data_IF_523141051553
#
_entry.id   IF_523141051553
#
_cell.length_a   1.000
_cell.length_b   1.000
_cell.length_c   1.000
_cell.angle_alpha   90.00
_cell.angle_beta   90.00
_cell.angle_gamma   90.00
#
_symmetry.space_group_name_H-M   'P 1'
#
loop_
_entity.id
_entity.type
_entity.pdbx_description
1 polymer ?
#
# COMPACT_ATOMS: atom_id res chain seq x y z
N UNK A 1 -14.90 11.74 -3.34
CA UNK A 1 -13.71 11.26 -3.94
C UNK A 1 -12.97 10.73 -2.96
N UNK A 2 -12.69 9.04 -2.82
CA UNK A 2 -11.64 8.91 -1.89
C UNK A 2 -10.33 8.40 -2.91
N UNK A 3 -9.01 8.67 -2.20
CA UNK A 3 -7.88 8.07 -2.35
C UNK A 3 -7.66 6.88 -2.03
N UNK A 4 -7.02 6.49 -2.35
CA UNK A 4 -6.66 4.48 -2.02
C UNK A 4 -5.14 4.69 -1.81
N UNK A 5 -4.37 4.67 -1.09
CA UNK A 5 -2.95 5.10 -0.81
C UNK A 5 -2.28 3.43 -0.81
N UNK A 6 -2.80 2.09 -1.58
CA UNK A 6 -2.11 0.67 -2.10
C UNK A 6 -2.81 0.16 -2.67
N UNK A 7 -3.27 -0.18 -4.01
CA UNK A 7 -3.36 -1.33 -4.56
C UNK A 7 -2.57 -2.18 -5.48
N UNK A 8 -2.99 -3.26 -5.87
CA UNK A 8 -1.68 -4.35 -6.71
C UNK A 8 -2.41 -4.45 -8.17
N UNK A 9 -2.73 -3.87 -8.80
CA UNK A 9 -3.94 -3.59 -10.03
C UNK A 9 -2.99 -4.54 -11.05
N UNK A 10 -1.90 -4.06 -11.49
CA UNK A 10 -0.98 -5.04 -12.28
C UNK A 10 -0.81 -6.15 -11.97
N UNK A 11 -0.41 -6.23 -10.63
CA UNK A 11 0.31 -8.16 -10.09
C UNK A 11 -1.18 -8.85 -9.91
N UNK A 12 -2.40 -7.77 -9.15
CA UNK A 12 -4.17 -9.03 -9.97
C UNK A 12 -3.88 -9.08 -11.16
N UNK A 13 -3.73 -8.89 -12.28
CA UNK A 13 -4.38 -8.44 -13.76
C UNK A 13 -3.36 -9.51 -13.89
N UNK A 14 -2.01 -9.83 -14.03
CA UNK A 14 -0.62 -10.73 -14.92
C UNK A 14 -0.60 -11.90 -14.10
N UNK A 15 -0.70 -11.54 -12.55
CA UNK A 15 0.11 -13.16 -11.86
C UNK A 15 -1.32 -14.01 -11.25
N UNK A 16 -2.95 -13.66 -11.13
CA UNK A 16 -3.89 -14.01 -10.81
C UNK A 16 -4.91 -14.09 -11.97
N UNK A 17 -4.74 -13.29 -13.12
CA UNK A 17 -5.39 -13.38 -14.35
C UNK A 17 -6.47 -12.90 -14.22
N UNK A 18 -6.80 -11.95 -13.25
CA UNK A 18 -8.24 -10.93 -12.86
C UNK A 18 -8.13 -9.87 -14.01
N UNK A 19 -9.57 -10.34 -14.61
CA UNK A 19 -9.72 -8.89 -15.92
C UNK A 19 -10.29 -7.82 -15.23
N UNK A 20 -9.63 -6.95 -14.61
CA UNK A 20 -10.11 -6.09 -13.86
C UNK A 20 -11.13 -4.64 -14.46
N UNK A 21 -11.02 -4.70 -15.68
CA UNK A 21 -12.37 -4.21 -16.75
C UNK A 21 -13.52 -4.89 -16.13
N UNK A 22 -13.69 -6.17 -15.92
CA UNK A 22 -14.84 -6.68 -16.02
C UNK A 22 -15.61 -6.74 -14.42
N UNK A 23 -16.90 -6.43 -13.99
CA UNK A 23 -17.55 -7.17 -13.08
C UNK A 23 -16.94 -8.07 -11.68
N UNK A 24 -16.79 -7.07 -10.36
CA UNK A 24 -16.27 -8.38 -9.70
C UNK A 24 -16.86 -9.09 -9.94
N UNK A 25 -18.31 -9.56 -9.78
CA UNK A 25 -18.98 -10.98 -9.80
C UNK A 25 -18.60 -11.59 -11.29
N UNK A 26 -18.23 -10.96 -12.29
CA UNK A 26 -17.87 -11.85 -13.40
C UNK A 26 -16.46 -12.37 -13.00
N UNK A 27 -15.50 -11.42 -12.41
CA UNK A 27 -14.23 -11.51 -12.02
C UNK A 27 -14.19 -12.85 -11.11
N UNK A 28 -15.21 -13.05 -9.54
CA UNK A 28 -15.45 -13.97 -8.80
C UNK A 28 -15.69 -15.07 -9.45
N UNK A 29 -16.56 -15.50 -10.26
CA UNK A 29 -17.18 -16.53 -11.78
C UNK A 29 -16.23 -16.97 -11.77
N UNK A 30 -14.95 -16.55 -12.59
CA UNK A 30 -13.72 -16.84 -13.48
C UNK A 30 -12.67 -17.65 -12.30
N UNK A 31 -12.65 -17.16 -11.18
CA UNK A 31 -11.23 -17.24 -10.42
C UNK A 31 -11.86 -18.99 -9.62
N UNK A 32 -10.62 -19.45 -9.94
CA UNK A 32 -10.14 -21.14 -9.37
C UNK A 32 -10.19 -21.67 -7.97
N UNK A 33 -11.15 -22.41 -7.04
CA UNK A 33 -10.52 -23.20 -6.09
C UNK A 33 -9.34 -23.02 -5.36
N UNK A 34 -8.46 -23.04 -6.39
CA UNK A 34 -7.06 -22.70 -6.06
C UNK A 34 -6.68 -21.08 -5.77
N UNK A 35 -7.29 -20.67 -6.28
CA UNK A 35 -7.03 -18.81 -5.88
C UNK A 35 -8.08 -18.67 -4.98
N UNK A 36 -8.69 -19.08 -4.93
CA UNK A 36 -9.59 -18.58 -3.24
C UNK A 36 -8.94 -19.12 -2.11
N UNK A 37 -8.17 -20.34 -2.18
CA UNK A 37 -7.11 -20.83 -1.14
C UNK A 37 -6.04 -20.13 -0.70
N UNK A 38 -5.40 -19.30 -1.99
CA UNK A 38 -4.04 -18.58 -2.00
C UNK A 38 -4.07 -17.22 -1.57
N UNK A 39 -4.85 -16.56 -2.07
CA UNK A 39 -5.10 -15.27 -2.55
C UNK A 39 -6.73 -14.45 -2.44
N UNK A 40 -7.58 -15.49 -1.71
CA UNK A 40 -8.76 -15.37 -1.22
C UNK A 40 -9.97 -15.05 -2.79
N UNK A 41 -11.23 -14.27 -2.30
CA UNK A 41 -12.48 -14.04 -3.37
C UNK A 41 -11.87 -12.27 -3.29
N UNK A 42 -11.82 -12.18 -5.36
CA UNK A 42 -11.75 -10.75 -5.41
C UNK A 42 -12.57 -9.83 -4.68
N UNK A 43 -12.07 -8.37 -4.44
CA UNK A 43 -12.66 -7.17 -3.40
C UNK A 43 -12.51 -6.47 -4.92
N UNK A 44 -11.62 -5.85 -5.60
CA UNK A 44 -11.10 -5.00 -6.71
C UNK A 44 -11.43 -4.87 -8.01
N UNK A 45 -12.13 -3.75 -8.81
CA UNK A 45 -12.37 -4.18 -10.30
C UNK A 45 -12.53 -2.83 -10.60
N UNK A 46 -11.85 -1.77 -11.73
CA UNK A 46 -12.23 -0.93 -12.10
C UNK A 46 -13.57 -0.07 -12.04
N UNK A 47 -14.82 -1.34 -12.21
CA UNK A 47 -16.09 -0.75 -12.45
C UNK A 47 -16.20 -0.51 -10.58
N UNK A 48 -15.94 -1.51 -9.48
CA UNK A 48 -15.79 -1.12 -8.02
C UNK A 48 -15.39 -0.30 -7.79
N UNK A 49 -14.21 0.06 -8.18
CA UNK A 49 -13.73 1.53 -7.76
C UNK A 49 -14.50 2.90 -8.16
N UNK A 50 -14.91 2.93 -9.81
CA UNK A 50 -15.97 4.04 -9.86
C UNK A 50 -17.25 3.84 -9.47
N UNK A 51 -17.89 2.65 -8.65
CA UNK A 51 -19.16 2.53 -8.12
C UNK A 51 -18.51 3.09 -6.21
N UNK A 52 -17.32 3.24 -5.87
CA UNK A 52 -16.66 3.49 -4.67
C UNK A 52 -16.16 5.03 -4.99
N UNK A 53 -16.71 5.62 -5.96
CA UNK A 53 -16.05 7.28 -5.99
C UNK A 53 -14.31 7.17 -5.66
N UNK A 54 -13.44 6.00 -5.61
CA UNK A 54 -12.15 5.97 -5.73
C UNK A 54 -11.69 6.67 -6.94
N UNK A 55 -11.08 7.91 -7.35
CA UNK A 55 -10.95 8.06 -8.19
C UNK A 55 -9.42 8.11 -8.42
N UNK A 56 -8.68 8.17 -7.18
CA UNK A 56 -6.89 8.25 -7.24
C UNK A 56 -6.52 6.98 -6.43
N UNK A 57 -5.85 6.17 -6.99
CA UNK A 57 -5.04 5.25 -6.31
C UNK A 57 -3.73 5.30 -6.54
N UNK A 58 -3.15 4.61 -5.68
CA UNK A 58 -1.42 4.88 -5.71
C UNK A 58 -0.99 3.00 -6.06
N UNK A 59 -0.71 2.84 -7.22
CA UNK A 59 -0.84 1.56 -7.86
C UNK A 59 0.15 1.32 -7.82
N UNK A 60 0.53 -0.14 -7.12
CA UNK A 60 1.99 -0.95 -7.13
C UNK A 60 2.59 -1.39 -8.47
N UNK A 61 4.21 -1.44 -8.89
CA UNK A 61 4.91 -2.25 -9.18
C UNK A 61 5.15 -3.11 -7.91
N UNK A 62 4.78 -4.37 -8.03
CA UNK A 62 5.48 -5.49 -7.43
C UNK A 62 5.87 -6.56 -8.03
N UNK A 63 6.94 -6.97 -7.70
CA UNK A 63 7.93 -8.19 -7.95
C UNK A 63 8.22 -8.67 -6.85
N UNK A 64 7.71 -9.80 -6.86
CA UNK A 64 7.55 -10.83 -5.73
C UNK A 64 8.78 -12.44 -5.31
N UNK A 65 9.35 -12.31 -4.70
CA UNK A 65 10.52 -12.89 -4.37
C UNK A 65 10.03 -14.53 -4.34
N UNK A 66 10.89 -15.36 -5.40
CA UNK A 66 10.52 -17.21 -5.38
C UNK A 66 10.33 -17.43 -3.99
N UNK A 67 9.76 -18.34 -3.89
CA UNK A 67 9.57 -19.18 -2.28
C UNK A 67 9.41 -18.31 -1.68
N UNK A 68 9.23 -17.49 -1.56
CA UNK A 68 8.62 -17.05 0.24
C UNK A 68 7.19 -16.97 0.40
N UNK A 69 6.82 -16.87 -0.61
CA UNK A 69 4.81 -17.26 -0.06
C UNK A 69 4.39 -18.55 -1.12
N UNK A 70 3.38 -19.29 -0.39
CA UNK A 70 2.68 -20.26 -0.88
C UNK A 70 2.65 -19.43 -2.78
N UNK A 71 2.07 -18.62 -2.88
CA UNK A 71 1.79 -18.10 -4.31
C UNK A 71 2.88 -17.31 -5.13
N UNK A 72 3.90 -17.67 -4.22
CA UNK A 72 5.37 -17.06 -4.83
C UNK A 72 6.31 -17.86 -5.85
N UNK A 73 5.46 -19.21 -6.34
CA UNK A 73 6.07 -19.70 -7.34
C UNK A 73 6.55 -19.18 -8.81
N UNK A 74 6.25 -18.53 -9.14
CA UNK A 74 6.56 -17.71 -10.18
C UNK A 74 7.38 -16.40 -9.83
N UNK A 75 7.86 -16.07 -8.65
CA UNK A 75 8.45 -15.15 -8.33
C UNK A 75 9.67 -15.09 -9.07
N UNK A 76 10.81 -14.18 -9.00
CA UNK A 76 11.78 -13.35 -9.04
C UNK A 76 13.11 -14.50 -8.26
N UNK A 77 14.14 -15.25 -8.89
CA UNK A 77 15.05 -15.43 -8.07
C UNK A 77 16.64 -14.74 -8.26
N UNK A 78 16.68 -14.08 -8.87
CA UNK A 78 17.83 -12.47 -8.95
C UNK A 78 17.15 -11.32 -9.68
N UNK A 79 17.86 -10.31 -9.79
CA UNK A 79 17.58 -8.29 -10.55
C UNK A 79 16.74 -8.25 -11.56
N UNK A 80 17.64 -8.83 -12.51
CA UNK A 80 17.06 -9.34 -14.01
C UNK A 80 16.20 -9.58 -14.03
N UNK A 81 15.05 -10.73 -13.15
CA UNK A 81 13.76 -11.32 -13.05
C UNK A 81 13.15 -10.59 -12.95
N UNK A 82 13.41 -9.79 -11.71
CA UNK A 82 12.68 -9.14 -10.97
C UNK A 82 12.12 -7.55 -11.67
N UNK A 83 13.02 -7.02 -11.84
CA UNK A 83 13.17 -5.88 -13.65
C UNK A 83 12.35 -6.21 -14.50
N UNK A 84 12.50 -7.36 -15.26
CA UNK A 84 11.67 -8.18 -16.49
C UNK A 84 9.81 -7.91 -15.95
N UNK A 85 9.61 -8.82 -14.21
CA UNK A 85 8.34 -8.73 -14.00
C UNK A 85 7.98 -7.38 -13.92
N UNK A 86 9.07 -6.23 -13.14
CA UNK A 86 8.22 -5.03 -12.79
C UNK A 86 7.75 -4.38 -14.17
N UNK A 87 8.98 -4.41 -15.22
CA UNK A 87 8.25 -4.16 -16.52
C UNK A 87 7.32 -4.55 -17.39
N UNK A 88 6.71 -5.83 -17.01
CA UNK A 88 5.83 -6.29 -17.63
C UNK A 88 4.13 -6.11 -16.69
N UNK A 89 4.21 -4.91 -15.52
CA UNK A 89 3.52 -4.33 -14.82
C UNK A 89 3.20 -3.10 -15.29
N UNK A 90 4.76 -2.25 -15.62
CA UNK A 90 4.23 -1.06 -16.29
C UNK A 90 4.01 -1.18 -17.65
N UNK A 91 4.40 -1.97 -18.93
CA UNK A 91 3.75 -2.14 -19.85
C UNK A 91 2.36 -2.69 -20.03
N UNK A 92 2.07 -3.09 -18.66
CA UNK A 92 0.07 -3.30 -18.11
C UNK A 92 -0.33 -1.95 -18.23
N UNK A 93 0.10 -1.21 -17.21
CA UNK A 93 -0.55 0.07 -16.59
C UNK A 93 -0.48 0.68 -18.28
N UNK A 94 0.68 1.26 -18.94
CA UNK A 94 0.69 2.03 -20.36
C UNK A 94 -0.20 1.62 -21.57
N UNK A 95 -0.32 -0.04 -21.14
CA UNK A 95 -1.15 -0.27 -22.47
C UNK A 95 -2.91 -0.13 -21.64
N UNK A 96 -3.33 0.03 -20.38
CA UNK A 96 -4.47 0.48 -19.52
C UNK A 96 -4.68 1.83 -19.80
N UNK A 97 -3.51 2.48 -20.02
CA UNK A 97 -3.64 4.27 -20.10
C UNK A 97 -4.37 4.78 -21.51
N UNK A 98 -3.52 3.54 -22.30
CA UNK A 98 -3.76 3.94 -23.83
C UNK A 98 -5.29 3.50 -24.24
N UNK A 99 -5.66 2.30 -23.55
CA UNK A 99 -6.88 2.26 -23.59
C UNK A 99 -8.05 3.21 -23.18
N UNK A 100 -7.70 3.95 -22.23
CA UNK A 100 -8.30 5.46 -21.91
C UNK A 100 -9.07 4.57 -20.31
N UNK A 101 -8.73 3.59 -19.82
CA UNK A 101 -9.38 2.72 -18.32
C UNK A 101 -8.53 4.14 -17.45
N UNK A 102 -7.82 4.38 -17.33
CA UNK A 102 -7.39 5.79 -16.24
C UNK A 102 -5.91 6.72 -16.79
N UNK A 103 -5.49 7.78 -16.06
CA UNK A 103 -4.60 8.14 -16.64
C UNK A 103 -3.89 8.03 -15.16
N UNK A 104 -2.31 8.18 -15.92
CA UNK A 104 -1.16 8.05 -14.78
C UNK A 104 -0.86 9.40 -14.75
N UNK A 105 -0.89 9.73 -13.42
CA UNK A 105 -0.36 10.77 -12.95
C UNK A 105 1.27 11.28 -12.99
N UNK A 106 1.89 11.99 -13.55
CA UNK A 106 3.05 12.14 -13.82
C UNK A 106 3.91 13.66 -13.15
N UNK A 107 2.92 14.78 -13.00
CA UNK A 107 2.76 16.01 -12.59
C UNK A 107 2.14 16.13 -11.82
N UNK A 108 2.47 17.35 -11.47
CA UNK A 108 1.32 18.38 -10.81
C UNK A 108 0.33 18.92 -11.14
N UNK A 109 0.38 18.93 -12.87
CA UNK A 109 -1.08 19.39 -13.78
C UNK A 109 -1.91 18.50 -13.81
N UNK A 110 -1.03 17.02 -13.79
CA UNK A 110 -2.14 15.78 -14.01
C UNK A 110 -2.75 15.73 -12.48
N UNK A 111 -1.77 15.69 -11.38
CA UNK A 111 -2.46 15.83 -9.72
C UNK A 111 -4.06 16.55 -10.25
N UNK A 112 -3.69 17.82 -10.20
CA UNK A 112 -4.81 19.06 -10.57
C UNK A 112 -6.11 18.27 -11.07
N UNK A 113 -5.98 17.92 -12.61
CA UNK A 113 -6.47 17.70 -13.55
C UNK A 113 -7.52 16.06 -12.64
N UNK A 114 -6.65 15.11 -11.98
CA UNK A 114 -7.11 14.13 -11.29
C UNK A 114 -8.55 14.90 -10.03
N UNK A 115 -8.03 15.78 -9.57
CA UNK A 115 -9.03 16.18 -8.39
C UNK A 115 -10.62 16.63 -9.10
N UNK A 116 -10.63 17.29 -10.07
CA UNK A 116 -11.60 17.58 -10.89
C UNK A 116 -12.16 16.99 -11.79
N UNK A 117 -11.93 15.86 -12.30
CA UNK A 117 -12.47 15.08 -13.57
C UNK A 117 -12.74 14.04 -12.98
N UNK A 118 -13.92 13.29 -12.97
CA UNK A 118 -14.77 11.70 -12.52
C UNK A 118 -13.71 10.74 -13.25
N UNK A 119 -12.63 10.70 -13.38
CA UNK A 119 -12.04 9.44 -14.17
C UNK A 119 -11.12 9.02 -13.06
N UNK A 120 -10.63 7.65 -13.40
CA UNK A 120 -9.73 7.06 -12.40
C UNK A 120 -8.46 7.37 -12.84
N UNK A 121 -7.78 7.80 -12.16
CA UNK A 121 -6.10 8.13 -12.32
C UNK A 121 -4.96 7.62 -10.99
N UNK A 122 -3.97 6.82 -11.41
CA UNK A 122 -3.37 6.23 -10.50
C UNK A 122 -2.07 7.27 -10.45
N UNK A 123 -1.33 6.94 -9.20
CA UNK A 123 0.14 7.58 -8.92
C UNK A 123 0.91 5.72 -8.79
N UNK A 124 2.00 5.86 -9.18
CA UNK A 124 2.72 4.73 -9.75
C UNK A 124 3.68 4.86 -8.51
N UNK A 125 3.78 3.36 -7.64
CA UNK A 125 4.41 3.24 -6.48
C UNK A 125 5.10 1.75 -6.64
N UNK A 126 6.98 1.34 -6.38
CA UNK A 126 7.40 0.54 -6.62
C UNK A 126 7.61 -0.44 -5.01
N UNK A 127 7.27 -1.38 -4.97
CA UNK A 127 7.17 -1.76 -3.44
C UNK A 127 8.29 -2.73 -3.45
N UNK A 128 9.00 -3.03 -3.28
CA UNK A 128 10.46 -3.46 -2.97
C UNK A 128 10.97 -2.75 -4.21
N UNK A 129 12.26 -3.14 -3.70
CA UNK A 129 13.32 -1.85 -4.70
C UNK A 129 14.26 -2.86 -5.84
N UNK A 130 13.97 -4.23 -5.51
CA UNK A 130 14.93 -5.50 -6.03
C UNK A 130 14.57 -5.44 -8.23
N UNK A 131 13.60 -4.79 -8.34
CA UNK A 131 13.69 -4.46 -9.76
C UNK A 131 14.38 -3.65 -10.27
N UNK A 132 15.10 -2.70 -9.55
CA UNK A 132 16.26 -1.59 -10.01
C UNK A 132 17.92 -2.63 -9.94
N UNK A 133 17.85 -3.03 -10.87
CA UNK A 133 19.24 -3.70 -10.96
C UNK A 133 20.48 -3.38 -10.63
N UNK A 134 20.22 -2.16 -10.85
CA UNK A 134 21.68 -0.84 -10.23
C UNK A 134 20.60 0.13 -9.81
N UNK A 135 21.31 1.45 -9.20
CA UNK A 135 20.79 2.17 -8.18
C UNK A 135 20.27 2.99 -9.72
N UNK A 136 20.89 3.36 -10.70
CA UNK A 136 21.14 3.85 -12.09
C UNK A 136 19.88 3.57 -12.83
N UNK A 137 19.52 2.31 -12.50
CA UNK A 137 18.05 2.14 -13.05
C UNK A 137 16.59 3.13 -12.39
N UNK A 138 16.99 3.42 -11.33
CA UNK A 138 16.04 4.68 -10.61
C UNK A 138 15.46 5.60 -11.99
N UNK A 139 16.32 5.92 -13.06
CA UNK A 139 15.63 7.11 -14.10
C UNK A 139 14.90 6.70 -14.25
N UNK A 140 15.07 5.19 -15.22
CA UNK A 140 14.28 4.25 -16.20
C UNK A 140 12.45 4.54 -15.64
N UNK A 141 12.56 3.73 -14.18
CA UNK A 141 11.51 3.78 -13.23
C UNK A 141 10.94 5.17 -13.36
N UNK A 142 11.65 6.44 -13.02
CA UNK A 142 11.02 7.56 -13.33
C UNK A 142 10.56 7.73 -14.25
N UNK A 143 11.38 7.51 -15.24
CA UNK A 143 10.28 7.93 -17.17
C UNK A 143 9.52 7.50 -17.28
N UNK A 144 9.15 5.79 -16.61
CA UNK A 144 7.68 5.25 -16.55
C UNK A 144 6.71 5.49 -15.72
N UNK A 145 7.00 7.07 -14.89
CA UNK A 145 5.90 7.60 -13.86
C UNK A 145 5.92 7.14 -12.39
N UNK A 146 6.89 6.29 -12.12
CA UNK A 146 6.76 5.85 -10.52
C UNK A 146 7.45 6.87 -9.97
N UNK A 147 6.43 7.57 -9.02
CA UNK A 147 6.95 8.43 -7.79
C UNK A 147 6.93 8.34 -6.48
N UNK A 148 6.90 6.73 -5.78
CA UNK A 148 7.00 6.64 -4.55
C UNK A 148 7.86 5.00 -4.72
N UNK A 149 8.65 4.53 -3.81
CA UNK A 149 9.27 3.55 -4.26
C UNK A 149 9.73 2.83 -2.27
N UNK A 150 8.94 1.90 -1.80
CA UNK A 150 9.57 1.14 -0.93
C UNK A 150 10.56 0.00 -1.29
N UNK A 151 11.30 0.71 -0.13
CA UNK A 151 13.12 -0.13 -0.61
C UNK A 151 13.16 -1.67 -0.64
N UNK A 152 11.87 -2.23 0.74
CA UNK A 152 11.78 -3.58 0.72
C UNK A 152 10.72 -3.83 0.82
N UNK A 153 9.84 -5.49 0.90
CA UNK A 153 8.97 -6.15 0.85
C UNK A 153 9.13 -6.70 1.82
N UNK A 154 9.87 -7.71 1.82
CA UNK A 154 10.56 -8.36 3.02
C UNK A 154 12.32 -8.06 3.12
N UNK A 155 13.17 -8.79 2.55
CA UNK A 155 14.13 -8.56 2.34
C UNK A 155 14.58 -8.41 1.11
N UNK A 156 15.40 -6.94 0.54
CA UNK A 156 16.00 -6.74 -0.22
C UNK A 156 17.32 -6.13 -0.49
N UNK A 157 18.27 -6.91 -1.74
CA UNK A 157 19.33 -5.87 -1.39
C UNK A 157 19.73 -4.45 -1.05
N UNK A 158 18.60 -3.50 -0.54
CA UNK A 158 18.58 -2.63 -0.43
C UNK A 158 18.18 -2.30 1.08
N UNK A 159 17.41 -3.36 1.45
CA UNK A 159 16.86 -2.93 3.01
C UNK A 159 16.43 -4.65 3.77
N UNK A 160 16.41 -4.47 4.75
CA UNK A 160 16.07 -5.35 5.86
C UNK A 160 14.05 -4.82 5.94
N UNK A 161 13.36 -6.15 5.66
CA UNK A 161 11.81 -5.44 5.72
C UNK A 161 11.56 -6.60 6.67
N UNK A 162 9.89 -6.44 6.76
CA UNK A 162 8.95 -7.73 7.53
C UNK A 162 9.03 -8.97 7.41
N UNK A 163 9.39 -9.44 8.48
CA UNK A 163 9.67 -11.29 8.77
C UNK A 163 11.14 -11.62 8.05
N UNK A 164 12.27 -10.23 7.78
CA UNK A 164 13.59 -10.33 7.24
C UNK A 164 14.18 -9.27 7.72
N UNK A 165 14.31 -8.62 9.56
CA UNK A 165 14.41 -7.50 9.61
C UNK A 165 16.15 -7.40 9.36
N UNK A 166 16.69 -6.26 9.34
CA UNK A 166 18.00 -6.03 8.99
C UNK A 166 17.74 -4.37 8.98
N UNK A 167 19.41 -3.99 8.83
CA UNK A 167 19.51 -2.60 8.56
C UNK A 167 19.11 -1.88 6.80
N UNK A 168 19.11 -1.02 6.39
CA UNK A 168 19.88 -0.56 5.07
C UNK A 168 20.67 -1.19 4.95
N UNK A 169 21.21 -1.39 3.31
CA UNK A 169 22.36 -1.74 2.95
C UNK A 169 23.06 -0.53 2.08
N UNK A 170 24.45 -0.41 2.05
CA UNK A 170 25.33 0.41 1.21
C UNK A 170 24.47 1.11 0.06
N UNK A 171 24.42 -0.36 -0.94
CA UNK A 171 23.00 0.26 -1.60
C UNK A 171 21.62 0.86 -1.62
N UNK A 172 21.24 0.26 -0.27
CA UNK A 172 19.86 0.87 0.08
C UNK A 172 20.23 2.45 0.66
N UNK A 173 21.12 3.06 1.46
CA UNK A 173 21.57 3.98 1.97
C UNK A 173 22.16 4.95 0.36
N UNK A 174 22.54 4.42 -1.01
CA UNK A 174 23.11 5.30 -1.90
C UNK A 174 21.33 5.54 -2.55
N UNK A 175 20.64 4.17 -2.75
CA UNK A 175 19.65 4.54 -3.26
C UNK A 175 18.39 5.52 -2.60
N UNK A 176 18.40 5.83 -1.34
CA UNK A 176 17.55 6.95 -0.66
C UNK A 176 18.08 8.35 -1.27
N UNK A 177 19.31 8.28 -0.88
CA UNK A 177 20.25 9.54 -1.57
C UNK A 177 19.69 10.07 -2.95
N UNK A 178 19.60 8.85 -3.79
CA UNK A 178 19.43 9.22 -5.16
C UNK A 178 17.48 9.46 -5.04
N UNK A 179 16.99 8.89 -4.26
CA UNK A 179 15.52 9.18 -4.30
C UNK A 179 15.47 10.70 -4.07
N UNK A 180 16.08 11.03 -2.68
CA UNK A 180 15.90 12.60 -2.02
C UNK A 180 16.29 13.67 -3.23
N UNK A 181 17.58 13.44 -4.20
CA UNK A 181 18.20 14.58 -4.78
C UNK A 181 16.91 14.30 -6.17
N UNK A 182 16.07 13.27 -6.52
CA UNK A 182 15.17 13.35 -7.35
C UNK A 182 13.74 13.25 -7.16
N UNK A 183 13.59 13.87 -5.90
CA UNK A 183 12.42 13.95 -4.93
C UNK A 183 11.39 13.06 -5.11
N UNK A 184 11.60 11.26 -5.09
CA UNK A 184 10.96 10.09 -5.35
C UNK A 184 10.45 10.08 -3.62
N UNK A 185 9.29 10.04 -3.40
CA UNK A 185 8.71 10.03 -2.38
C UNK A 185 9.12 8.09 -1.64
N UNK A 186 9.06 7.84 -0.01
CA UNK A 186 9.74 6.94 0.46
C UNK A 186 8.31 6.26 1.13
N UNK A 187 8.16 5.73 0.99
CA UNK A 187 7.39 4.58 1.18
C UNK A 187 8.33 3.47 2.26
N UNK A 188 7.70 3.74 3.68
CA UNK A 188 8.02 2.77 4.74
C UNK A 188 7.60 1.12 4.84
N UNK A 189 6.41 1.24 4.30
CA UNK A 189 5.20 0.13 4.56
C UNK A 189 6.46 -0.97 4.40
N UNK A 190 6.25 -2.26 5.22
CA UNK A 190 7.29 -3.46 4.73
C UNK A 190 8.72 -3.16 5.66
N UNK A 191 8.87 -2.06 5.38
CA UNK A 191 10.74 -1.99 6.13
C UNK A 191 10.61 -1.96 7.70
N UNK A 192 11.86 -2.63 7.85
CA UNK A 192 12.00 -3.15 9.53
C UNK A 192 13.00 -2.11 10.03
N UNK A 193 12.42 -1.85 11.61
CA UNK A 193 12.39 -0.60 12.13
C UNK A 193 13.95 -0.01 12.33
N UNK A 194 14.59 -1.03 11.72
CA UNK A 194 16.24 -0.97 11.92
C UNK A 194 16.25 0.06 10.83
N UNK A 195 15.94 -0.57 9.46
CA UNK A 195 15.65 0.06 8.42
C UNK A 195 15.06 1.76 8.09
N UNK A 196 13.69 1.54 8.79
CA UNK A 196 13.18 2.80 8.72
C UNK A 196 14.08 3.89 9.77
N UNK A 197 14.44 3.59 10.57
CA UNK A 197 15.24 4.62 11.47
C UNK A 197 16.11 5.37 11.33
N UNK A 198 17.05 4.10 9.88
CA UNK A 198 18.31 4.91 9.71
C UNK A 198 17.68 5.85 8.24
N UNK A 199 16.74 5.34 7.70
CA UNK A 199 16.10 6.17 6.32
C UNK A 199 15.73 7.48 7.02
N UNK A 200 14.97 7.72 8.02
CA UNK A 200 14.54 8.72 8.14
C UNK A 200 15.89 10.02 8.79
N UNK A 201 16.84 9.69 8.72
CA UNK A 201 18.10 10.36 8.99
C UNK A 201 19.00 10.82 7.40
N UNK A 202 18.64 10.13 6.48
CA UNK A 202 19.16 9.85 4.68
C UNK A 202 18.19 10.67 3.89
N UNK A 203 16.51 9.77 4.28
CA UNK A 203 15.92 10.29 2.93
C UNK A 203 15.06 11.85 3.42
N UNK A 204 15.15 13.48 3.12
CA UNK A 204 14.96 14.43 3.43
C UNK A 204 13.46 14.50 2.51
N UNK A 205 13.29 14.04 1.55
CA UNK A 205 11.92 14.01 1.03
C UNK A 205 10.69 13.68 1.35
N UNK A 206 9.95 13.58 0.49
CA UNK A 206 8.25 13.19 1.06
C UNK A 206 7.94 11.48 1.34
N UNK A 207 7.61 11.48 2.83
CA UNK A 207 7.32 10.15 3.06
C UNK A 207 6.55 9.93 3.75
N UNK A 208 5.89 7.99 3.79
CA UNK A 208 4.53 7.67 3.81
C UNK A 208 4.65 6.54 4.58
N UNK A 209 3.95 5.66 5.03
CA UNK A 209 3.54 4.23 4.94
C UNK A 209 1.79 4.30 3.96
N UNK A 210 2.51 3.72 2.77
CA UNK A 210 1.11 3.36 1.83
C UNK A 210 0.12 2.66 2.54
N UNK A 211 0.33 1.41 3.07
CA UNK A 211 -0.33 0.23 4.21
C UNK A 211 -0.23 0.10 5.11
N UNK A 212 -0.35 0.25 6.52
CA UNK A 212 -0.20 -0.26 7.39
C UNK A 212 -1.08 0.21 8.57
N UNK A 213 -0.93 -0.62 9.79
CA UNK A 213 -1.71 -0.26 11.34
C UNK A 213 -1.13 0.14 12.58
N UNK A 214 -1.64 0.31 13.66
CA UNK A 214 -0.32 0.70 14.79
C UNK A 214 -0.38 -0.50 15.25
N UNK A 215 0.77 -0.96 15.73
CA UNK A 215 1.69 -1.85 16.37
C UNK A 215 1.34 -1.95 18.12
N UNK A 216 0.67 -1.13 18.67
CA UNK A 216 0.25 -1.11 20.03
C UNK A 216 -1.22 -1.23 20.20
N UNK A 217 -1.56 -1.63 19.28
CA UNK A 217 -3.35 -1.65 18.80
C UNK A 217 -3.40 -3.39 18.18
N UNK A 218 -2.85 -3.47 17.32
CA UNK A 218 -2.68 -4.96 16.29
C UNK A 218 -2.51 -5.78 17.59
N UNK A 219 -1.05 -5.46 18.19
CA UNK A 219 -0.50 -6.92 19.41
C UNK A 219 -1.33 -6.54 20.65
N UNK A 220 -2.63 -5.94 20.92
CA UNK A 220 -2.76 -5.23 22.35
C UNK A 220 -3.24 -6.88 22.33
N UNK A 221 -2.55 -7.19 24.21
CA UNK A 221 -2.79 -8.39 25.02
C UNK A 221 -1.89 -9.67 23.97
N UNK A 222 -1.51 -9.58 23.11
CA UNK A 222 -0.38 -10.43 22.54
C UNK A 222 0.97 -10.40 23.42
N UNK A 223 1.44 -11.27 23.53
CA UNK A 223 2.97 -11.71 24.02
C UNK A 223 4.08 -12.16 23.07
N UNK A 224 4.80 -11.03 22.38
CA UNK A 224 5.73 -11.55 21.04
C UNK A 224 6.52 -12.37 21.76
N UNK A 225 6.92 -13.70 21.20
CA UNK A 225 8.10 -14.67 20.86
C UNK A 225 9.07 -14.56 19.92
N UNK A 226 10.17 -14.33 20.44
CA UNK A 226 11.26 -14.32 18.85
C UNK A 226 10.51 -15.63 18.12
N UNK A 227 10.68 -15.28 16.36
CA UNK A 227 11.10 -16.61 15.24
C UNK A 227 9.24 -16.79 15.27
N UNK A 228 8.25 -15.86 16.49
CA UNK A 228 6.80 -16.15 16.06
C UNK A 228 5.84 -15.35 15.12
N UNK A 229 4.78 -16.08 14.52
CA UNK A 229 4.23 -15.39 13.85
C UNK A 229 3.77 -13.97 13.95
N UNK A 230 3.18 -13.58 15.16
CA UNK A 230 2.87 -12.40 15.76
C UNK A 230 4.12 -11.71 16.11
N UNK A 231 5.50 -11.46 15.96
CA UNK A 231 6.68 -11.02 15.60
C UNK A 231 6.57 -10.06 14.29
N UNK A 232 6.51 -11.59 13.42
CA UNK A 232 6.09 -11.14 11.86
C UNK A 232 5.01 -10.02 11.72
N UNK A 233 4.00 -10.17 12.46
CA UNK A 233 3.06 -9.33 12.58
C UNK A 233 3.45 -7.65 12.85
N UNK A 234 3.93 -7.73 14.20
CA UNK A 234 4.20 -7.07 14.66
C UNK A 234 5.31 -5.82 13.78
N UNK A 235 6.47 -6.64 13.55
CA UNK A 235 7.65 -5.64 12.28
C UNK A 235 6.93 -5.15 11.64
N UNK A 236 5.42 -5.76 10.54
CA UNK A 236 4.92 -4.99 10.00
C UNK A 236 3.98 -3.85 10.33
N UNK A 237 3.75 -3.27 11.44
CA UNK A 237 2.96 -2.32 11.74
C UNK A 237 3.88 -1.51 12.55
N UNK A 238 3.71 0.07 12.14
CA UNK A 238 4.42 0.81 12.67
C UNK A 238 4.22 1.14 14.26
N UNK A 239 4.94 1.33 14.81
CA UNK A 239 5.21 1.92 16.34
C UNK A 239 4.81 3.02 16.75
N UNK A 240 4.51 3.93 17.99
CA UNK A 240 3.68 4.87 17.96
C UNK A 240 5.27 6.28 18.10
N UNK A 241 6.37 6.01 18.27
CA UNK A 241 7.47 6.43 17.90
C UNK A 241 7.61 6.68 16.71
N UNK A 242 7.34 5.65 15.54
CA UNK A 242 7.53 6.03 13.89
C UNK A 242 6.49 6.91 13.65
N UNK A 243 5.03 6.75 14.13
CA UNK A 243 3.78 7.48 13.41
C UNK A 243 4.52 9.24 13.66
N UNK A 244 4.71 8.89 15.37
CA UNK A 244 5.20 10.46 15.50
C UNK A 244 6.55 10.99 14.52
N UNK A 245 7.31 10.17 14.38
CA UNK A 245 8.73 10.42 13.17
C UNK A 245 7.79 10.97 11.51
N UNK A 246 6.45 10.23 11.27
CA UNK A 246 6.03 10.83 10.47
C UNK A 246 5.44 11.84 10.17
N UNK A 247 4.70 11.92 11.20
CA UNK A 247 3.69 13.19 11.38
C UNK A 247 4.83 14.75 11.59
N UNK A 248 5.91 14.63 11.89
CA UNK A 248 6.82 15.64 11.80
C UNK A 248 7.32 15.85 10.65
N UNK A 249 7.11 15.21 10.10
CA UNK A 249 7.63 15.00 8.34
C UNK A 249 6.31 15.43 7.06
N UNK A 250 5.41 15.65 8.41
CA UNK A 250 3.83 15.72 7.35
C UNK A 250 3.38 14.23 6.28
N UNK A 251 4.16 13.86 6.54
CA UNK A 251 3.51 12.39 6.09
C UNK A 251 2.15 11.50 6.07
N UNK A 252 2.04 10.44 5.89
CA UNK A 252 0.67 9.62 6.47
C UNK A 252 0.93 8.07 6.31
N UNK A 253 -0.07 7.87 6.92
CA UNK A 253 0.00 6.23 7.18
C UNK A 253 -1.72 5.99 6.94
N UNK A 254 -1.35 5.15 5.62
CA UNK A 254 -2.75 4.26 5.17
C UNK A 254 -3.58 3.33 5.90
N UNK A 255 -4.41 3.13 6.47
CA UNK A 255 -5.29 2.18 7.17
C UNK A 255 -5.12 0.92 6.25
N UNK A 256 -4.88 -0.33 6.89
CA UNK A 256 -5.06 -1.56 5.98
C UNK A 256 -5.90 -2.70 6.39
N UNK A 257 -7.04 -2.76 5.53
CA UNK A 257 -7.91 -3.47 6.00
C UNK A 257 -7.97 -5.01 5.88
N UNK A 258 -6.95 -5.63 6.08
CA UNK A 258 -6.65 -7.10 6.97
C UNK A 258 -6.61 -7.19 8.08
N UNK A 259 -7.32 -8.32 8.27
CA UNK A 259 -8.01 -8.88 9.54
C UNK A 259 -6.44 -8.73 10.90
N UNK A 260 -5.73 -9.77 10.30
CA UNK A 260 -4.37 -10.11 11.04
C UNK A 260 -3.69 -8.45 11.42
N UNK A 261 -3.57 -7.79 10.58
CA UNK A 261 -2.84 -6.33 10.85
C UNK A 261 -3.97 -5.60 11.34
N UNK A 262 -5.08 -5.51 11.63
CA UNK A 262 -6.06 -5.01 12.50
C UNK A 262 -6.12 -5.44 13.90
N UNK A 263 -5.96 -6.94 14.04
CA UNK A 263 -6.05 -7.69 15.14
C UNK A 263 -5.22 -8.86 14.93
N UNK A 264 -3.99 -8.98 15.74
CA UNK A 264 -3.05 -10.23 15.75
C UNK A 264 -3.79 -11.67 16.07
N UNK A 265 -4.56 -11.21 17.45
CA UNK A 265 -5.63 -12.26 17.82
C UNK A 265 -6.56 -13.38 16.62
N UNK A 266 -6.99 -12.35 15.43
CA UNK A 266 -7.81 -12.51 14.91
C UNK A 266 -8.24 -13.97 14.04
N UNK A 267 -8.70 -14.77 14.80
CA UNK A 267 -9.05 -16.43 13.61
C UNK A 267 -10.06 -16.43 12.72
N UNK A 268 -9.89 -17.13 11.79
CA UNK A 268 -10.52 -17.19 10.78
C UNK A 268 -11.75 -17.87 10.79
N UNK A 269 -11.32 -18.82 11.85
CA UNK A 269 -12.66 -20.20 11.93
C UNK A 269 -13.53 -19.62 13.02
N UNK A 270 -13.13 -18.27 13.96
CA UNK A 270 -13.88 -18.23 15.25
C UNK A 270 -15.03 -16.85 15.21
N UNK A 271 -14.47 -15.83 14.33
CA UNK A 271 -15.33 -14.52 14.60
C UNK A 271 -14.63 -13.59 12.93
N UNK A 272 -16.30 -12.84 12.39
CA UNK A 272 -16.09 -11.70 11.67
C UNK A 272 -15.54 -10.71 12.53
N UNK A 273 -14.40 -9.96 12.11
CA UNK A 273 -13.90 -9.00 12.52
C UNK A 273 -14.63 -7.74 12.20
N UNK A 274 -15.32 -6.97 13.08
CA UNK A 274 -16.36 -5.84 12.96
C UNK A 274 -15.81 -4.69 12.30
N UNK A 275 -15.89 -4.14 11.02
CA UNK A 275 -15.47 -3.03 10.49
C UNK A 275 -15.21 -2.13 11.32
N UNK A 276 -15.24 -1.59 12.35
CA UNK A 276 -15.11 -0.88 13.38
C UNK A 276 -14.27 -0.91 13.82
N UNK A 277 -13.42 -2.07 14.37
CA UNK A 277 -12.57 -2.69 14.47
C UNK A 277 -11.53 -1.95 14.08
N UNK A 278 -11.30 -1.01 12.76
CA UNK A 278 -10.43 0.04 12.39
C UNK A 278 -10.41 1.34 13.36
N UNK A 279 -11.52 1.63 13.78
CA UNK A 279 -11.52 2.81 14.82
C UNK A 279 -10.43 2.87 15.70
N UNK A 280 -9.94 2.34 16.36
CA UNK A 280 -8.96 2.13 17.49
C UNK A 280 -7.30 2.56 16.99
N UNK A 281 -7.27 1.94 15.79
CA UNK A 281 -6.02 3.06 14.60
C UNK A 281 -5.78 3.82 14.44
N UNK A 282 -7.21 4.31 14.06
CA UNK A 282 -7.29 5.93 13.19
C UNK A 282 -7.52 6.71 14.76
N UNK A 283 -8.25 6.29 15.53
CA UNK A 283 -7.69 7.15 16.83
C UNK A 283 -6.43 7.67 17.60
N UNK A 284 -5.53 5.85 17.22
CA UNK A 284 -4.35 6.05 17.46
C UNK A 284 -3.41 7.03 17.06
N UNK A 285 -3.73 7.02 15.73
CA UNK A 285 -2.53 7.65 14.48
C UNK A 285 -3.27 9.14 14.73
N UNK A 286 -3.90 9.62 15.20
CA UNK A 286 -5.02 10.96 15.50
C UNK A 286 -4.17 11.60 16.49
N UNK A 287 -4.02 10.35 17.43
CA UNK A 287 -3.90 10.73 19.07
C UNK A 287 -2.44 11.27 18.79
N UNK A 288 -1.54 10.74 18.18
CA UNK A 288 -0.09 11.17 18.24
C UNK A 288 0.38 11.85 16.71
N UNK A 289 -0.02 11.87 15.59
CA UNK A 289 0.22 12.84 14.85
C UNK A 289 -0.92 13.03 14.10
N UNK A 290 -1.60 13.52 14.73
CA UNK A 290 -3.25 14.76 13.92
C UNK A 290 -3.84 13.94 12.94
N UNK A 291 -4.96 14.49 12.30
CA UNK A 291 -5.52 14.00 11.60
C UNK A 291 -5.04 13.59 10.47
N UNK A 292 -3.82 14.86 10.25
CA UNK A 292 -3.48 14.87 8.98
C UNK A 292 -2.29 14.08 8.27
N UNK A 293 -2.31 12.78 9.99
CA UNK A 293 -0.95 11.73 9.32
C UNK A 293 -2.16 10.41 9.04
N UNK A 294 -3.30 10.23 8.74
CA UNK A 294 -3.95 9.23 8.92
C UNK A 294 -4.58 9.78 6.94
N UNK A 295 -4.28 8.27 6.42
CA UNK A 295 -5.14 7.84 5.26
C UNK A 295 -5.82 6.83 5.12
N UNK A 296 -5.90 6.48 3.96
CA UNK A 296 -6.37 4.93 3.30
C UNK A 296 -5.58 4.11 2.74
N UNK A 297 -5.08 2.97 3.04
CA UNK A 297 -4.13 2.29 2.07
C UNK A 297 -5.14 0.83 2.08
N UNK A 298 -5.66 0.59 1.83
CA UNK A 298 -6.37 -0.33 1.80
C UNK A 298 -6.11 -1.98 1.62
N UNK A 299 -5.28 -2.24 0.82
CA UNK A 299 -4.21 -3.41 0.45
C UNK A 299 -5.15 -4.44 0.20
N UNK A 300 -6.35 -4.37 -0.61
CA UNK A 300 -7.67 -5.34 -1.14
C UNK A 300 -6.76 -5.57 -2.19
N UNK A 301 -6.96 -7.09 -2.44
CA UNK A 301 -6.32 -7.91 -3.22
C UNK A 301 -5.05 -7.99 -3.28
N UNK A 302 -4.50 -7.44 -2.12
CA UNK A 302 -3.09 -7.48 -1.84
C UNK A 302 -2.48 -8.91 -1.50
N UNK A 303 -2.95 -9.89 -1.92
CA UNK A 303 -2.68 -11.46 -1.92
C UNK A 303 -3.80 -11.70 -0.55
N UNK A 304 -4.86 -10.98 -0.69
CA UNK A 304 -5.68 -11.50 0.58
C UNK A 304 -6.96 -11.06 -0.33
N UNK A 305 -8.16 -11.77 0.75
CA UNK A 305 -9.49 -11.63 -0.20
C UNK A 305 -10.67 -11.08 1.24
N UNK A 306 -11.59 -11.33 0.67
CA UNK A 306 -13.19 -10.76 1.50
C UNK A 306 -13.08 -11.69 2.78
N UNK A 307 -12.46 -12.84 2.44
CA UNK A 307 -12.36 -13.96 3.72
C UNK A 307 -11.37 -13.42 5.15
N UNK A 308 -10.70 -12.37 4.89
CA UNK A 308 -9.16 -11.77 5.83
C UNK A 308 -9.66 -10.57 5.76
N UNK A 309 -11.04 -10.08 5.50
CA UNK A 309 -11.10 -8.53 5.92
C UNK A 309 -12.37 -8.09 6.04
N UNK A 310 -12.33 -7.06 7.38
CA UNK A 310 -13.46 -6.95 8.64
C UNK A 310 -14.94 -6.95 7.82
N UNK A 311 -15.71 -7.54 8.37
CA UNK A 311 -17.33 -7.43 8.42
C UNK A 311 -17.98 -6.65 7.74
N UNK A 312 -18.62 -6.71 6.52
CA UNK A 312 -19.18 -5.75 5.58
C UNK A 312 -18.43 -4.69 4.58
N UNK A 313 -17.12 -5.08 4.30
CA UNK A 313 -16.28 -4.86 2.81
C UNK A 313 -16.48 -5.78 2.47
N UNK A 314 -17.33 -5.97 1.20
CA UNK A 314 -17.06 -7.09 0.44
C UNK A 314 -16.29 -6.53 -1.04
N UNK A 315 -16.16 -5.60 -1.13
CA UNK A 315 -15.76 -4.85 -2.46
C UNK A 315 -15.28 -3.32 -1.88
N UNK A 316 -13.73 -2.98 -3.03
CA UNK A 316 -13.58 -1.84 -2.64
C UNK A 316 -14.03 -0.52 -2.67
N UNK A 317 -15.80 -0.58 -3.02
CA UNK A 317 -17.10 0.37 -2.98
C UNK A 317 -17.54 0.52 -1.71
N UNK A 318 -17.03 -0.33 -0.76
CA UNK A 318 -17.37 -0.27 0.44
C UNK A 318 -16.47 0.60 1.67
N UNK A 319 -15.62 0.91 0.92
CA UNK A 319 -14.50 1.76 1.57
C UNK A 319 -15.33 3.34 1.86
N UNK A 320 -16.83 3.26 1.02
CA UNK A 320 -17.38 4.57 1.39
C UNK A 320 -18.08 4.21 3.20
N UNK A 321 -17.84 3.28 3.69
CA UNK A 321 -18.48 3.00 5.34
C UNK A 321 -17.37 3.87 5.91
N UNK A 322 -15.87 3.98 5.31
CA UNK A 322 -15.56 5.22 6.47
C UNK A 322 -15.82 6.35 6.57
N UNK A 323 -15.84 7.17 5.96
CA UNK A 323 -16.71 8.40 6.03
C UNK A 323 -17.93 8.47 7.57
N UNK A 324 -18.94 7.50 6.78
CA UNK A 324 -19.77 7.15 8.04
C UNK A 324 -19.27 6.78 9.40
N UNK A 325 -18.50 5.85 9.29
CA UNK A 325 -17.99 5.74 10.74
C UNK A 325 -17.37 6.32 11.69
N UNK A 326 -16.40 7.37 10.70
CA UNK A 326 -16.31 8.50 11.21
C UNK A 326 -17.19 9.39 11.66
N UNK A 327 -17.58 10.08 10.51
CA UNK A 327 -19.13 10.81 10.85
C UNK A 327 -19.79 10.10 12.22
N UNK A 328 -20.38 8.78 12.70
CA UNK A 328 -21.08 8.28 13.69
C UNK A 328 -20.06 8.10 15.12
N UNK A 329 -18.34 8.45 14.81
CA UNK A 329 -18.01 8.73 16.39
C UNK A 329 -17.21 10.24 16.33
N UNK A 330 -18.04 10.94 16.07
CA UNK A 330 -18.25 12.56 16.32
C UNK A 330 -16.98 12.88 15.39
N UNK A 331 -16.17 12.57 14.10
CA UNK A 331 -15.22 13.41 13.36
C UNK A 331 -15.91 14.41 12.64
N UNK A 332 -15.09 15.84 13.00
CA UNK A 332 -15.74 16.57 11.70
C UNK A 332 -15.48 16.26 10.10
N UNK A 333 -16.54 17.39 9.63
CA UNK A 333 -16.72 16.85 7.97
C UNK A 333 -14.50 17.52 7.61
N UNK A 334 -14.31 18.07 8.30
CA UNK A 334 -12.77 18.43 8.02
C UNK A 334 -11.85 17.48 8.42
N UNK A 335 -11.65 16.52 9.42
CA UNK A 335 -11.18 15.48 9.37
C UNK A 335 -11.56 14.08 8.73
N UNK A 336 -12.88 14.16 8.33
CA UNK A 336 -13.33 13.32 7.35
C UNK A 336 -12.55 13.54 5.24
N UNK A 337 -12.65 14.68 5.56
CA UNK A 337 -11.81 15.35 4.30
C UNK A 337 -10.72 15.14 4.55
N UNK A 338 -9.87 14.90 5.53
CA UNK A 338 -8.45 15.39 5.51
C UNK A 338 -8.05 13.62 5.21
N UNK A 339 -8.67 12.67 6.19
CA UNK A 339 -8.40 11.17 5.83
C UNK A 339 -8.93 10.73 4.23
N UNK A 340 -10.10 11.17 3.82
CA UNK A 340 -10.57 10.11 2.81
C UNK A 340 -9.52 10.87 0.97
N UNK A 341 -9.02 12.06 1.41
CA UNK A 341 -8.45 12.70 0.08
C UNK A 341 -7.48 13.54 0.22
N UNK A 342 -7.23 14.29 1.18
CA UNK A 342 -6.46 15.71 1.27
C UNK A 342 -5.15 15.54 2.29
N UNK A 343 -5.03 14.28 2.59
CA UNK A 343 -3.80 14.10 3.58
C UNK A 343 -2.87 13.58 2.49
N UNK A 344 -3.79 12.48 1.49
CA UNK A 344 -2.86 11.95 0.23
C UNK A 344 -2.29 13.22 -0.59
N UNK A 345 -3.10 13.90 -1.15
CA UNK A 345 -3.31 14.74 -2.22
C UNK A 345 -1.42 15.36 -1.59
N UNK A 346 -1.93 16.28 -0.52
CA UNK A 346 -0.28 16.99 0.32
C UNK A 346 0.60 16.59 0.04
N UNK A 347 1.12 14.55 0.51
CA UNK A 347 1.68 14.12 -0.04
C UNK A 347 2.42 14.04 -1.45
N UNK A 348 1.02 13.99 -2.44
CA UNK A 348 1.65 13.71 -3.74
C UNK A 348 1.54 15.31 -4.49
N UNK A 349 1.58 16.74 -3.67
CA UNK A 349 1.81 18.14 -3.98
C UNK A 349 3.00 17.77 -3.57
N UNK A 350 3.43 17.11 -2.12
CA UNK A 350 5.19 17.29 -2.12
C UNK A 350 5.95 16.62 -3.24
N UNK A 351 5.81 15.98 -3.96
CA UNK A 351 6.39 14.70 -4.76
C UNK A 351 6.41 15.54 -5.95
N UNK A 352 5.76 16.60 -6.21
CA UNK A 352 5.62 16.88 -7.75
C UNK A 352 5.95 18.57 -7.37
N UNK A 353 6.02 19.02 -5.98
CA UNK A 353 7.15 20.08 -6.39
C UNK A 353 8.24 20.58 -6.67
#
# INVERSE_FOLDING_TARGET
>A
MIIDGHLDLAWNALTLKRVLTDTISNIRNNETPEQWHREGTAMVSLPEMCKGNINIAFATIFAQPKGETPTSITGYSNPEEAYNIAMQQIKWYESMEQNKHFKIIRSLADLHDAQTNNKLNLMLLLEGADPLRTIDDLTIFIDHGIRAIGPAWRKTRYAGGAGAPGPLTDEGRALLNKMDKKNIALDISHLSDLAINEAFSIHNGPIFASHSNCRSITMKNIKISSGSMYEKIAERQVDDRIIEKIALRKGTIGLVMYNPFIEASWNNDENLLPFSSLMPHLKRIKEIGGIETVAIGSDLDGGVGVESTPDGLNTIADLQKIPKMMANNNYSDKEIMALKNGNLIRIMEMIFK
#
